data_IF_702292207348
#
_entry.id   IF_702292207348
#
_cell.length_a   1.000
_cell.length_b   1.000
_cell.length_c   1.000
_cell.angle_alpha   90.00
_cell.angle_beta   90.00
_cell.angle_gamma   90.00
#
_symmetry.space_group_name_H-M   'P 1'
#
loop_
_entity.id
_entity.type
_entity.pdbx_description
1 polymer ?
#
# COMPACT_ATOMS: atom_id res chain seq x y z
N UNK A 1 23.36 24.02 7.19
CA UNK A 1 23.03 22.61 6.22
C UNK A 1 23.97 22.50 5.95
N UNK A 2 24.26 20.93 5.70
CA UNK A 2 25.01 20.40 5.28
C UNK A 2 24.29 19.24 3.74
N UNK A 3 23.25 19.83 3.43
CA UNK A 3 22.63 18.97 2.24
C UNK A 3 23.74 18.58 1.35
N UNK A 4 24.77 18.84 1.14
CA UNK A 4 25.55 18.58 0.05
C UNK A 4 27.08 17.37 -0.13
N UNK A 5 26.70 16.83 1.30
CA UNK A 5 27.71 15.70 1.70
C UNK A 5 27.22 14.73 0.82
N UNK A 6 28.67 13.55 0.56
CA UNK A 6 27.96 12.71 0.25
C UNK A 6 27.11 11.52 0.60
N UNK A 7 27.06 11.63 2.33
CA UNK A 7 26.36 11.13 2.96
C UNK A 7 25.00 11.82 3.09
N UNK A 8 24.50 12.70 2.72
CA UNK A 8 23.22 13.42 2.25
C UNK A 8 22.80 12.73 1.30
N UNK A 9 23.57 12.27 0.14
CA UNK A 9 23.05 11.56 -0.50
C UNK A 9 22.43 10.21 -0.87
N UNK A 10 23.18 9.15 0.10
CA UNK A 10 23.05 8.33 0.54
C UNK A 10 21.70 8.29 1.34
N UNK A 11 21.78 9.29 2.53
CA UNK A 11 20.45 9.88 3.53
C UNK A 11 19.73 9.91 2.36
N UNK A 12 19.31 11.09 1.04
CA UNK A 12 18.31 10.88 0.51
C UNK A 12 17.66 9.82 -0.46
N UNK A 13 18.66 8.65 -0.30
CA UNK A 13 18.09 7.52 -1.01
C UNK A 13 17.64 6.66 -0.10
N UNK A 14 17.35 6.80 1.10
CA UNK A 14 16.98 6.51 2.41
C UNK A 14 15.27 6.91 3.06
N UNK A 15 15.53 8.49 2.52
CA UNK A 15 14.36 9.23 2.89
C UNK A 15 12.93 8.80 3.43
N UNK A 16 12.75 8.76 4.14
CA UNK A 16 11.26 8.15 4.44
C UNK A 16 10.36 8.34 3.24
N UNK A 17 10.23 10.02 2.82
CA UNK A 17 9.12 10.86 1.95
C UNK A 17 9.74 10.73 0.50
N UNK A 18 10.90 10.00 0.25
CA UNK A 18 11.24 9.43 -0.57
C UNK A 18 11.04 7.85 -1.20
N UNK A 19 11.24 7.11 -0.21
CA UNK A 19 10.81 5.66 -0.08
C UNK A 19 8.90 5.73 -0.52
N UNK A 20 8.32 6.86 0.26
CA UNK A 20 7.09 6.48 0.35
C UNK A 20 6.42 7.00 -1.12
N UNK A 21 7.27 8.13 -1.40
CA UNK A 21 6.92 8.83 -3.05
C UNK A 21 6.87 7.44 -3.95
N UNK A 22 8.14 6.77 -3.86
CA UNK A 22 7.95 5.54 -4.57
C UNK A 22 7.00 4.49 -4.40
N UNK A 23 6.41 4.33 -3.43
CA UNK A 23 6.00 2.77 -3.49
C UNK A 23 4.35 4.10 -3.50
N UNK A 24 3.25 3.01 -4.93
CA UNK A 24 2.05 3.95 -4.52
C UNK A 24 0.90 3.43 -3.57
N UNK A 25 0.79 4.88 -3.22
CA UNK A 25 -0.62 4.56 -1.96
C UNK A 25 -1.86 4.27 -2.63
N UNK A 26 -2.06 4.01 -4.14
CA UNK A 26 -3.14 3.53 -4.66
C UNK A 26 -2.80 1.79 -4.43
N UNK A 27 -1.58 1.47 -4.58
CA UNK A 27 -1.31 0.17 -4.36
C UNK A 27 -1.70 -0.49 -2.51
N UNK A 28 -1.33 0.79 -1.75
CA UNK A 28 -1.32 0.22 -0.42
C UNK A 28 -2.94 0.04 -0.35
N UNK A 29 -3.65 1.14 -1.06
CA UNK A 29 -4.76 0.96 -0.70
C UNK A 29 -5.44 -0.12 -0.96
N UNK A 30 -5.43 -0.59 -2.45
CA UNK A 30 -5.90 -1.89 -2.96
C UNK A 30 -5.38 -3.29 -2.26
N UNK A 31 -4.23 -3.36 -1.73
CA UNK A 31 -4.00 -4.11 -0.68
C UNK A 31 -5.03 -4.43 0.58
N UNK A 32 -5.17 -2.84 0.79
CA UNK A 32 -5.60 -3.41 2.34
C UNK A 32 -7.60 -3.39 2.15
N UNK A 33 -8.02 -3.47 0.72
CA UNK A 33 -8.96 -3.49 0.10
C UNK A 33 -9.39 -5.25 -0.39
N UNK A 34 -8.20 -5.97 -0.40
CA UNK A 34 -8.14 -6.86 -0.89
C UNK A 34 -8.48 -7.75 0.43
N UNK A 35 -7.07 -7.02 1.70
CA UNK A 35 -7.04 -7.63 2.99
C UNK A 35 -8.65 -7.62 3.47
N UNK A 36 -9.18 -6.72 3.44
CA UNK A 36 -10.00 -6.23 4.34
C UNK A 36 -12.16 -7.34 3.64
N UNK A 37 -12.11 -7.37 2.59
CA UNK A 37 -13.14 -7.96 1.74
C UNK A 37 -12.36 -9.36 1.00
N UNK A 38 -11.25 -9.83 1.64
CA UNK A 38 -11.00 -11.47 1.34
C UNK A 38 -11.08 -11.67 -0.29
N UNK A 39 -10.99 -10.68 -1.26
CA UNK A 39 -11.57 -11.18 -2.44
C UNK A 39 -11.15 -10.04 -3.12
N UNK A 40 -10.73 -10.30 -4.55
CA UNK A 40 -9.85 -9.34 -5.41
C UNK A 40 -11.24 -8.35 -6.03
N UNK A 41 -12.18 -9.52 -6.42
CA UNK A 41 -13.46 -8.88 -7.17
C UNK A 41 -14.22 -7.62 -6.02
N UNK A 42 -14.45 -8.09 -4.95
CA UNK A 42 -15.22 -7.42 -3.93
C UNK A 42 -14.56 -6.27 -3.85
N UNK A 43 -12.63 -5.97 -3.73
CA UNK A 43 -12.04 -5.06 -3.55
C UNK A 43 -12.19 -3.82 -5.07
N UNK A 44 -11.96 -4.64 -5.99
CA UNK A 44 -12.85 -3.87 -6.93
C UNK A 44 -13.48 -3.58 -6.86
N UNK A 45 -14.75 -3.82 -6.56
CA UNK A 45 -16.15 -3.04 -6.81
C UNK A 45 -16.28 -1.97 -5.27
N UNK A 46 -15.59 -2.26 -4.14
CA UNK A 46 -15.39 -1.13 -3.22
C UNK A 46 -14.35 -0.13 -3.74
N UNK A 47 -13.46 -0.47 -4.53
CA UNK A 47 -12.82 0.74 -4.82
C UNK A 47 -13.24 1.56 -6.53
N UNK A 48 -13.92 1.22 -7.03
CA UNK A 48 -14.50 1.26 -7.86
C UNK A 48 -13.90 1.15 -9.34
N UNK A 49 -13.29 0.36 -9.29
CA UNK A 49 -11.79 -0.06 -10.56
C UNK A 49 -12.19 -1.35 -10.68
N UNK A 50 -11.73 -1.75 -11.78
CA UNK A 50 -11.72 -3.01 -12.35
C UNK A 50 -10.84 -4.37 -11.32
N UNK A 51 -11.56 -5.49 -11.23
CA UNK A 51 -10.52 -6.90 -10.71
C UNK A 51 -9.28 -6.88 -11.36
N UNK A 52 -8.75 -6.56 -12.08
CA UNK A 52 -7.84 -6.62 -12.90
C UNK A 52 -6.56 -5.49 -12.36
N UNK A 53 -7.03 -4.28 -12.44
CA UNK A 53 -6.35 -3.08 -11.93
C UNK A 53 -6.19 -3.31 -10.73
N UNK A 54 -7.11 -3.51 -9.86
CA UNK A 54 -7.04 -4.06 -8.17
C UNK A 54 -5.79 -5.15 -8.14
N UNK A 55 -5.76 -6.16 -9.43
CA UNK A 55 -4.56 -7.65 -8.98
C UNK A 55 -3.05 -6.68 -9.64
N UNK A 56 -3.26 -6.03 -10.89
CA UNK A 56 -2.12 -5.17 -11.37
C UNK A 56 -1.35 -4.29 -9.90
N UNK A 57 -2.24 -3.74 -9.26
CA UNK A 57 -1.94 -2.69 -7.67
C UNK A 57 -1.15 -3.40 -7.13
N UNK A 58 -1.49 -4.86 -6.56
CA UNK A 58 -1.40 -5.33 -5.35
C UNK A 58 0.15 -5.50 -6.04
N UNK A 59 0.06 -6.77 -7.03
CA UNK A 59 0.94 -7.30 -7.70
C UNK A 59 2.76 -6.09 -7.76
N UNK A 60 1.81 -4.88 -7.95
CA UNK A 60 3.22 -3.64 -8.46
C UNK A 60 3.67 -3.34 -6.72
N UNK A 61 3.27 -3.28 -5.94
CA UNK A 61 3.30 -3.33 -4.64
C UNK A 61 3.99 -4.33 -3.96
N UNK A 62 3.89 -6.00 -4.26
CA UNK A 62 4.43 -6.86 -3.94
C UNK A 62 5.84 -6.78 -4.90
N UNK A 63 5.94 -6.15 -6.20
CA UNK A 63 7.15 -6.05 -6.34
C UNK A 63 8.07 -5.09 -5.85
N UNK A 64 7.47 -4.15 -5.23
CA UNK A 64 7.98 -2.74 -5.04
C UNK A 64 8.75 -3.37 -3.51
N UNK A 65 7.66 -4.20 -2.54
CA UNK A 65 8.39 -4.30 -1.43
C UNK A 65 9.53 -6.08 -1.60
N UNK A 66 9.05 -7.03 -2.64
CA UNK A 66 10.00 -7.29 -2.53
C UNK A 66 9.56 -9.20 -2.05
N UNK A 67 8.12 -9.44 -1.43
CA UNK A 67 7.51 -10.42 -0.51
C UNK A 67 6.12 -10.14 -1.29
N UNK A 68 5.86 -11.38 -1.16
CA UNK A 68 4.47 -11.84 -1.68
C UNK A 68 3.57 -11.54 -0.33
N UNK A 69 2.65 -10.33 -0.65
CA UNK A 69 1.61 -10.32 0.39
C UNK A 69 0.70 -10.85 0.48
N UNK A 70 -0.09 -11.48 -0.22
CA UNK A 70 -1.09 -12.49 -0.79
C UNK A 70 -1.02 -14.03 -1.10
N UNK A 71 -1.46 -14.85 -0.14
CA UNK A 71 -1.25 -16.35 -1.09
C UNK A 71 -2.75 -16.66 -1.97
N UNK A 72 -2.77 -16.80 -2.96
CA UNK A 72 -3.81 -16.98 -3.96
C UNK A 72 -3.87 -18.50 -4.73
N UNK A 73 -5.41 -19.14 -4.17
CA UNK A 73 -5.77 -20.42 -4.63
C UNK A 73 -7.49 -19.90 -5.70
N UNK A 74 -7.56 -20.94 -6.58
CA UNK A 74 -8.81 -20.92 -7.14
C UNK A 74 -9.83 -20.67 -6.05
N UNK A 75 -9.47 -20.84 -5.13
CA UNK A 75 -10.44 -20.51 -4.35
C UNK A 75 -10.45 -19.00 -2.92
N UNK A 76 -9.35 -19.00 -2.78
CA UNK A 76 -9.65 -18.28 -1.21
C UNK A 76 -8.31 -17.19 -1.69
N UNK A 77 -8.42 -15.96 -1.22
CA UNK A 77 -7.05 -15.59 -0.92
C UNK A 77 -6.68 -14.97 0.33
N UNK A 78 -5.35 -15.41 1.07
CA UNK A 78 -5.34 -15.07 2.37
C UNK A 78 -3.62 -14.34 2.19
N UNK A 79 -4.09 -14.08 3.73
CA UNK A 79 -2.45 -13.30 3.55
C UNK A 79 -1.01 -13.73 4.21
N UNK A 80 -0.18 -13.33 3.39
CA UNK A 80 1.20 -14.06 4.26
C UNK A 80 1.41 -13.83 5.31
N UNK A 81 2.39 -14.55 6.21
CA UNK A 81 3.31 -13.57 7.23
C UNK A 81 3.51 -12.33 6.74
N UNK A 82 4.35 -11.78 5.73
CA UNK A 82 4.56 -10.54 5.34
C UNK A 82 3.41 -9.60 5.25
N UNK A 83 2.21 -10.35 4.71
CA UNK A 83 1.15 -9.36 4.17
C UNK A 83 0.45 -9.06 5.21
N UNK A 84 0.40 -10.19 6.52
CA UNK A 84 0.06 -9.28 7.69
C UNK A 84 0.54 -8.34 8.78
N UNK A 85 2.01 -8.58 8.12
CA UNK A 85 2.97 -7.12 9.09
C UNK A 85 2.56 -6.16 8.62
N UNK A 86 2.83 -5.97 7.25
CA UNK A 86 2.07 -4.70 6.57
C UNK A 86 0.85 -4.28 6.36
N UNK A 87 -0.30 -5.11 6.62
CA UNK A 87 -1.36 -4.54 7.01
C UNK A 87 -1.22 -3.84 8.25
N UNK A 88 -0.69 -4.38 9.28
CA UNK A 88 -0.81 -3.96 11.36
C UNK A 88 0.27 -2.84 10.83
N UNK A 89 1.07 -2.36 10.14
CA UNK A 89 2.34 -1.12 9.72
C UNK A 89 1.67 -0.37 9.03
N UNK A 90 0.60 -0.41 8.25
CA UNK A 90 -0.04 0.69 7.08
C UNK A 90 -1.30 1.02 7.56
N UNK A 91 -2.25 0.15 8.21
CA UNK A 91 -3.34 0.52 8.30
C UNK A 91 -3.67 1.35 9.14
N UNK A 92 -2.77 1.43 10.37
CA UNK A 92 -3.28 3.06 10.76
C UNK A 92 -2.88 4.50 10.56
N UNK A 93 -1.71 4.12 9.65
CA UNK A 93 -1.68 5.13 8.67
C UNK A 93 -2.36 5.97 7.70
N UNK A 94 -3.05 4.88 7.17
CA UNK A 94 -3.93 5.35 6.30
C UNK A 94 -5.16 5.79 6.51
N UNK A 95 -5.47 5.62 7.93
CA UNK A 95 -6.86 5.97 8.45
C UNK A 95 -6.70 7.44 9.06
N UNK A 96 -5.22 7.44 9.67
CA UNK A 96 -4.69 9.02 10.06
C UNK A 96 -5.07 9.51 8.53
N UNK A 97 -4.50 9.57 7.41
CA UNK A 97 -4.71 10.01 5.83
C UNK A 97 -6.24 10.42 5.48
N UNK A 98 -6.73 8.93 5.55
CA UNK A 98 -8.86 9.38 5.20
C UNK A 98 -9.26 9.95 6.44
N UNK A 99 -8.77 10.08 7.76
CA UNK A 99 -9.35 11.46 8.45
C UNK A 99 -8.63 12.62 8.14
N UNK A 100 -7.27 13.15 7.88
CA UNK A 100 -7.27 14.34 7.21
C UNK A 100 -8.07 14.73 5.99
N UNK A 101 -8.65 13.82 4.77
CA UNK A 101 -8.82 14.18 4.19
C UNK A 101 -10.45 14.41 4.06
N UNK A 102 -11.52 13.64 5.03
CA UNK A 102 -12.37 14.07 5.67
C UNK A 102 -12.84 15.42 6.63
N UNK A 103 -11.56 15.54 7.24
CA UNK A 103 -11.76 17.22 8.00
C UNK A 103 -11.76 18.27 6.73
N UNK A 104 -10.98 17.58 6.09
CA UNK A 104 -10.70 19.19 5.25
C UNK A 104 -12.33 18.97 4.16
N UNK A 105 -13.09 18.39 4.12
CA UNK A 105 -14.35 17.81 3.64
C UNK A 105 -15.24 18.99 4.61
N UNK A 106 -15.37 19.01 5.30
CA UNK A 106 -15.58 20.08 6.55
C UNK A 106 -15.61 21.37 6.91
N UNK A 107 -14.72 21.69 5.80
CA UNK A 107 -14.39 23.54 6.30
C UNK A 107 -15.36 24.19 5.20
#
# INVERSE_FOLDING_TARGET
>A
MNASSPATAATAARDPLNASFSTSYAGVLAFIAVASEGSFARAGDRLGIGRSAVSRSVQKLETQLGVRLFLRTTRSTSLTREGELFLEGCSPGVECILQALDEMQDL
#
